data_IF_548946678926
#
_entry.id   IF_548946678926
#
_cell.length_a   1.000
_cell.length_b   1.000
_cell.length_c   1.000
_cell.angle_alpha   90.00
_cell.angle_beta   90.00
_cell.angle_gamma   90.00
#
_symmetry.space_group_name_H-M   'P 1'
#
loop_
_entity.id
_entity.type
_entity.pdbx_description
1 polymer ?
#
# COMPACT_ATOMS: atom_id res chain seq x y z
N UNK A 1 27.00 8.94 3.11
CA UNK A 1 28.23 8.11 3.70
C UNK A 1 28.04 8.12 5.12
N UNK A 2 28.23 7.42 6.01
CA UNK A 2 28.05 6.95 7.56
C UNK A 2 29.32 7.35 7.53
N UNK A 3 29.96 7.85 8.84
CA UNK A 3 30.82 8.12 9.67
C UNK A 3 31.67 6.88 9.38
N UNK A 4 33.07 6.95 9.35
CA UNK A 4 33.75 6.13 9.86
C UNK A 4 34.25 5.79 11.54
N UNK A 5 34.20 4.90 11.90
CA UNK A 5 34.03 4.59 13.63
C UNK A 5 35.27 5.05 14.34
N UNK A 6 36.84 5.71 13.41
CA UNK A 6 37.76 6.23 13.73
C UNK A 6 37.44 7.58 13.71
N UNK A 7 36.41 8.64 12.79
CA UNK A 7 36.61 9.68 13.01
C UNK A 7 35.11 10.07 13.76
N UNK A 8 34.86 10.00 14.71
CA UNK A 8 33.50 10.50 15.14
C UNK A 8 33.54 12.18 15.72
N UNK A 9 34.90 12.74 15.69
CA UNK A 9 34.87 13.99 15.60
C UNK A 9 36.25 14.40 14.50
N UNK A 10 35.60 14.79 13.37
CA UNK A 10 36.54 15.50 12.24
C UNK A 10 37.07 17.06 12.49
N UNK A 11 38.60 16.68 12.85
CA UNK A 11 39.41 18.25 12.71
C UNK A 11 39.50 18.79 14.54
N UNK A 12 39.30 17.56 15.22
CA UNK A 12 39.71 17.79 16.58
C UNK A 12 41.07 16.92 16.76
N UNK A 13 42.29 17.72 17.43
CA UNK A 13 43.27 17.39 17.99
C UNK A 13 42.96 16.72 19.59
N UNK A 14 43.23 15.87 20.23
CA UNK A 14 42.95 15.20 20.99
C UNK A 14 43.81 15.09 22.59
N UNK A 15 45.02 15.73 22.15
CA UNK A 15 46.10 15.73 23.03
C UNK A 15 45.72 16.48 24.16
N UNK A 16 46.29 16.36 25.37
CA UNK A 16 46.02 17.14 26.36
C UNK A 16 44.57 17.64 27.07
N UNK A 17 43.53 17.07 26.68
CA UNK A 17 41.91 17.67 27.34
C UNK A 17 41.86 16.57 28.33
N UNK A 18 41.24 17.20 29.89
CA UNK A 18 41.21 16.99 31.23
C UNK A 18 39.69 16.77 31.11
N UNK A 19 38.73 16.82 30.04
CA UNK A 19 37.25 16.58 29.98
C UNK A 19 36.95 16.67 28.33
N UNK A 20 35.67 15.91 27.70
CA UNK A 20 36.04 15.68 26.43
C UNK A 20 35.34 17.32 26.31
N UNK A 21 35.85 17.54 24.92
CA UNK A 21 35.17 19.17 24.55
C UNK A 21 33.79 19.70 24.70
N UNK A 22 33.17 20.48 24.58
CA UNK A 22 31.96 20.72 24.63
C UNK A 22 31.39 20.81 23.27
N UNK A 23 30.78 19.89 22.83
CA UNK A 23 30.44 19.65 21.61
C UNK A 23 28.60 20.06 21.09
N UNK A 24 28.07 21.25 20.24
CA UNK A 24 26.99 21.05 20.22
C UNK A 24 26.17 20.07 19.97
N UNK A 25 24.92 19.71 20.25
CA UNK A 25 24.81 18.58 20.08
C UNK A 25 24.17 18.89 18.76
N UNK A 26 23.65 17.56 17.93
CA UNK A 26 23.45 17.84 16.28
C UNK A 26 21.53 18.14 16.82
N UNK A 27 21.49 19.06 16.04
CA UNK A 27 20.00 20.04 15.85
C UNK A 27 19.75 20.41 14.23
N UNK A 28 18.50 19.94 14.11
CA UNK A 28 18.02 20.35 12.83
C UNK A 28 17.68 21.73 12.91
N UNK A 29 17.92 22.58 12.53
CA UNK A 29 17.65 23.77 12.64
C UNK A 29 16.27 24.52 11.88
N UNK A 30 16.16 23.60 10.68
CA UNK A 30 15.10 23.83 9.36
C UNK A 30 13.60 22.93 9.44
N UNK A 31 13.50 22.34 11.25
CA UNK A 31 12.71 21.74 11.54
C UNK A 31 11.58 22.35 12.72
N UNK A 32 10.43 22.54 12.50
CA UNK A 32 9.73 23.05 13.61
C UNK A 32 9.83 21.82 15.26
N UNK A 33 10.08 22.35 16.26
CA UNK A 33 10.80 21.72 17.32
C UNK A 33 8.96 20.93 18.13
N UNK A 34 7.85 22.25 17.46
CA UNK A 34 6.49 21.85 18.06
C UNK A 34 5.56 20.72 17.17
N UNK A 35 6.20 21.13 16.01
CA UNK A 35 5.81 19.50 15.38
C UNK A 35 6.34 18.34 15.85
N UNK A 36 7.72 18.37 16.04
CA UNK A 36 8.47 17.25 15.98
C UNK A 36 7.71 16.90 17.77
N UNK A 37 7.59 17.82 18.91
CA UNK A 37 6.70 17.14 19.84
C UNK A 37 5.58 16.88 19.77
N UNK A 38 4.81 17.20 18.71
CA UNK A 38 3.38 16.11 18.44
C UNK A 38 3.86 14.77 17.98
N UNK A 39 4.91 14.49 17.25
CA UNK A 39 5.24 13.31 16.54
C UNK A 39 5.85 12.58 17.64
N UNK A 40 6.32 12.26 18.46
CA UNK A 40 7.01 12.03 19.79
C UNK A 40 5.69 11.81 20.92
N UNK A 41 4.80 12.54 21.07
CA UNK A 41 3.56 12.33 21.57
C UNK A 41 3.24 11.30 20.89
N UNK A 42 2.59 10.95 19.54
CA UNK A 42 2.49 9.97 18.89
C UNK A 42 3.37 8.53 19.11
N UNK A 43 4.43 8.72 18.93
CA UNK A 43 5.46 7.38 19.10
C UNK A 43 5.42 6.95 20.49
N UNK A 44 4.99 7.83 21.51
CA UNK A 44 4.51 7.71 22.93
C UNK A 44 3.00 6.67 23.23
N UNK A 45 2.25 6.60 21.71
CA UNK A 45 1.00 6.15 21.83
C UNK A 45 0.06 7.26 22.04
N UNK A 46 -0.02 8.04 22.38
CA UNK A 46 -0.98 8.94 22.26
C UNK A 46 -1.75 10.16 21.32
N UNK A 47 -2.97 9.91 21.29
CA UNK A 47 -3.52 10.59 20.34
C UNK A 47 -3.45 12.03 19.64
N UNK A 48 -3.48 12.19 18.54
CA UNK A 48 -2.81 13.37 18.00
C UNK A 48 -4.44 14.04 17.21
N UNK A 49 -4.15 15.33 17.86
CA UNK A 49 -5.49 16.13 17.19
C UNK A 49 -5.21 17.04 16.04
N UNK A 50 -5.55 16.38 15.14
CA UNK A 50 -5.41 17.07 13.81
C UNK A 50 -5.97 18.62 13.28
N UNK A 51 -5.46 19.55 13.61
CA UNK A 51 -5.88 20.96 13.63
C UNK A 51 -6.87 21.68 12.30
N UNK A 52 -6.20 21.21 11.04
CA UNK A 52 -6.92 21.28 10.03
C UNK A 52 -5.20 20.50 8.76
N UNK A 53 -6.06 20.59 7.57
CA UNK A 53 -4.64 20.09 6.38
C UNK A 53 -3.25 20.64 6.57
N UNK A 54 -3.38 21.86 6.83
CA UNK A 54 -1.94 22.38 6.22
C UNK A 54 -1.12 21.64 8.10
N UNK A 55 -1.71 21.53 8.71
CA UNK A 55 -1.25 20.80 10.34
C UNK A 55 -0.38 19.44 10.14
N UNK A 56 -1.72 18.85 9.15
CA UNK A 56 -1.34 17.25 8.94
C UNK A 56 -0.22 17.33 7.85
N UNK A 57 0.07 18.08 6.61
CA UNK A 57 0.85 18.23 6.01
C UNK A 57 2.11 18.64 6.69
N UNK A 58 2.45 19.23 7.37
CA UNK A 58 3.51 19.61 8.36
C UNK A 58 4.00 18.39 8.84
N UNK A 59 3.40 17.68 9.67
CA UNK A 59 3.42 16.54 10.44
C UNK A 59 3.68 15.36 9.27
N UNK A 60 3.43 14.96 7.80
CA UNK A 60 3.43 14.66 7.23
C UNK A 60 5.16 14.60 6.47
N UNK A 61 5.01 15.65 6.14
CA UNK A 61 7.00 16.28 5.71
C UNK A 61 7.52 15.67 6.90
N UNK A 62 7.73 15.97 8.56
CA UNK A 62 8.51 15.68 8.83
C UNK A 62 8.76 14.12 9.53
N UNK A 63 7.77 13.46 9.31
CA UNK A 63 7.42 11.81 9.59
C UNK A 63 8.31 11.47 8.57
N UNK A 64 8.30 11.89 7.24
CA UNK A 64 9.20 11.88 5.77
C UNK A 64 10.53 12.19 6.40
N UNK A 65 11.00 13.38 6.62
CA UNK A 65 12.45 13.69 7.38
C UNK A 65 12.97 12.53 7.84
N UNK A 66 11.91 12.57 9.16
CA UNK A 66 12.71 11.31 10.37
C UNK A 66 12.18 9.72 9.89
N UNK A 67 12.05 9.61 8.76
CA UNK A 67 11.60 8.24 8.16
C UNK A 67 10.50 7.41 9.14
N UNK A 68 9.51 8.27 9.82
CA UNK A 68 8.54 7.53 10.53
C UNK A 68 7.43 6.84 9.58
N UNK A 69 8.14 5.94 9.59
CA UNK A 69 7.06 5.55 7.70
C UNK A 69 6.22 5.00 8.87
N UNK A 70 5.47 4.15 9.89
CA UNK A 70 4.74 3.77 10.51
C UNK A 70 3.89 5.16 11.16
N UNK A 71 4.23 6.33 11.47
CA UNK A 71 3.37 7.58 11.57
C UNK A 71 3.01 8.51 10.95
N UNK A 72 3.54 8.46 9.46
CA UNK A 72 2.77 8.36 8.07
C UNK A 72 1.84 7.93 7.40
N UNK A 73 2.01 6.53 7.87
CA UNK A 73 1.01 5.88 7.27
C UNK A 73 -0.52 5.72 8.56
N UNK A 74 -0.20 6.21 9.70
CA UNK A 74 -1.29 6.87 10.23
C UNK A 74 -1.93 7.97 10.60
N UNK A 75 -0.97 9.09 9.68
CA UNK A 75 -1.34 10.45 9.23
C UNK A 75 -2.20 10.59 8.24
N UNK A 76 -2.26 9.93 7.08
CA UNK A 76 -2.60 9.78 5.98
C UNK A 76 -4.57 9.30 6.21
N UNK A 77 -5.22 10.32 5.80
CA UNK A 77 -6.32 9.88 5.57
C UNK A 77 -7.20 8.85 4.94
N UNK A 78 -8.16 8.44 5.82
CA UNK A 78 -8.68 7.34 5.58
C UNK A 78 -9.89 6.75 6.34
N UNK A 79 -10.57 6.20 6.02
CA UNK A 79 -11.78 5.87 6.65
C UNK A 79 -11.93 4.44 7.03
N UNK A 80 -12.22 3.43 7.93
CA UNK A 80 -12.78 2.35 7.72
C UNK A 80 -14.15 2.01 7.79
N UNK A 81 -14.92 1.32 7.61
CA UNK A 81 -16.38 1.15 7.71
C UNK A 81 -16.46 -0.45 7.32
N UNK A 82 -18.16 -0.94 7.85
CA UNK A 82 -18.64 -2.62 6.98
C UNK A 82 -19.66 -2.28 6.61
N UNK A 83 -19.49 -3.31 5.47
CA UNK A 83 -20.24 -3.44 4.35
C UNK A 83 -20.96 -4.74 4.58
N UNK A 84 -22.16 -4.01 5.26
CA UNK A 84 -23.44 -5.31 5.59
C UNK A 84 -24.38 -6.33 4.88
N UNK A 85 -23.34 -5.83 3.41
CA UNK A 85 -24.42 -6.65 2.08
C UNK A 85 -23.18 -7.93 1.80
N UNK A 86 -21.93 -7.80 1.92
CA UNK A 86 -20.59 -9.09 2.08
C UNK A 86 -20.20 -9.40 3.70
N UNK A 87 -20.45 -8.60 4.39
CA UNK A 87 -19.91 -8.96 5.75
C UNK A 87 -18.52 -8.75 6.63
N UNK A 88 -18.20 -7.88 5.58
CA UNK A 88 -16.67 -6.92 5.45
C UNK A 88 -16.31 -6.22 6.00
N UNK A 89 -15.14 -5.84 6.86
CA UNK A 89 -14.68 -4.68 7.09
C UNK A 89 -13.62 -3.99 5.40
N UNK A 90 -14.41 -2.72 5.46
CA UNK A 90 -13.57 -1.94 4.07
C UNK A 90 -12.60 -0.77 4.85
N UNK A 91 -11.79 -0.99 3.65
CA UNK A 91 -10.76 0.94 3.82
C UNK A 91 -11.12 1.87 2.78
N UNK A 92 -11.79 3.02 3.07
CA UNK A 92 -11.74 3.95 2.19
C UNK A 92 -9.93 4.45 1.92
N UNK A 93 -9.85 5.04 1.01
CA UNK A 93 -8.06 5.62 0.82
C UNK A 93 -8.37 6.20 -0.56
N UNK A 94 -7.16 7.45 -0.63
CA UNK A 94 -6.97 8.20 -1.70
C UNK A 94 -5.92 7.31 -2.70
N UNK A 95 -6.44 7.49 -4.01
CA UNK A 95 -5.78 6.58 -4.83
C UNK A 95 -4.45 6.80 -4.98
N UNK A 96 -3.77 8.44 -4.47
CA UNK A 96 -2.21 8.85 -4.31
C UNK A 96 -1.45 8.08 -3.19
N UNK A 97 -2.18 7.39 -1.95
CA UNK A 97 -1.74 7.38 -1.02
C UNK A 97 -1.68 5.93 -0.66
N UNK A 98 -2.31 5.05 -1.78
CA UNK A 98 -1.80 3.53 -1.75
C UNK A 98 -0.51 3.14 -2.01
N UNK A 99 0.15 2.07 -1.34
CA UNK A 99 1.50 2.07 -1.43
C UNK A 99 1.32 0.22 -1.88
N UNK A 100 2.24 -0.36 -2.59
CA UNK A 100 2.38 -1.38 -3.12
C UNK A 100 2.19 -2.70 -2.49
N UNK A 101 2.96 -2.59 -0.48
CA UNK A 101 3.69 -3.67 -0.04
C UNK A 101 1.86 -3.47 0.38
N UNK A 102 0.61 -2.80 0.81
CA UNK A 102 0.15 -3.02 1.42
C UNK A 102 -0.87 -3.75 0.94
N UNK A 103 -1.09 -4.22 -1.07
CA UNK A 103 -1.77 -4.45 -1.71
C UNK A 103 -2.28 -6.52 -1.59
N UNK A 104 -3.34 -6.43 -1.75
CA UNK A 104 -3.22 -8.30 -1.88
C UNK A 104 -4.92 -8.83 -2.55
N UNK A 105 -5.16 -9.65 -3.07
CA UNK A 105 -6.19 -10.25 -3.76
C UNK A 105 -6.60 -12.06 -3.12
N UNK A 106 -7.89 -11.21 -3.13
CA UNK A 106 -9.04 -12.54 -2.22
C UNK A 106 -9.80 -12.81 -3.31
N UNK A 107 -9.64 -13.91 -3.57
CA UNK A 107 -10.79 -14.80 -4.59
C UNK A 107 -11.71 -15.13 -3.60
N UNK A 108 -12.98 -14.71 -4.05
CA UNK A 108 -14.36 -15.38 -3.04
C UNK A 108 -14.46 -16.85 -3.58
N UNK A 109 -14.50 -18.03 -2.93
CA UNK A 109 -14.68 -18.84 -3.59
C UNK A 109 -16.12 -19.27 -4.62
N UNK A 110 -15.77 -19.90 -5.46
CA UNK A 110 -16.87 -20.26 -6.05
C UNK A 110 -17.89 -21.08 -5.21
N UNK A 111 -18.84 -20.50 -5.36
CA UNK A 111 -20.20 -21.17 -4.64
C UNK A 111 -20.30 -22.55 -5.19
N UNK A 112 -19.93 -23.99 -4.57
CA UNK A 112 -19.82 -25.40 -5.23
C UNK A 112 -21.15 -25.65 -5.24
N UNK A 113 -22.09 -25.70 -5.70
CA UNK A 113 -23.17 -25.83 -5.29
C UNK A 113 -23.28 -27.39 -5.89
N UNK A 114 -22.30 -28.32 -5.65
CA UNK A 114 -22.24 -29.36 -6.11
C UNK A 114 -20.68 -30.41 -4.95
N UNK A 115 -20.96 -31.37 -4.32
CA UNK A 115 -19.87 -31.94 -3.69
C UNK A 115 -18.88 -32.59 -5.09
N UNK A 116 -17.19 -32.39 -4.63
CA UNK A 116 -16.43 -32.50 -5.88
C UNK A 116 -16.39 -34.16 -5.96
N UNK A 117 -17.02 -35.08 -6.82
CA UNK A 117 -16.89 -36.50 -7.56
C UNK A 117 -15.86 -36.51 -8.38
N UNK A 118 -14.75 -36.56 -7.51
CA UNK A 118 -13.29 -37.13 -8.40
C UNK A 118 -12.13 -36.65 -7.96
N UNK A 119 -10.91 -37.48 -7.98
CA UNK A 119 -9.63 -37.12 -7.58
C UNK A 119 -8.64 -36.30 -8.20
N UNK A 120 -9.28 -35.75 -9.11
CA UNK A 120 -8.56 -34.63 -9.94
C UNK A 120 -9.01 -33.09 -10.35
N UNK A 121 -9.69 -32.88 -8.53
CA UNK A 121 -9.52 -31.32 -7.84
C UNK A 121 -8.19 -30.66 -7.50
N UNK A 122 -7.35 -30.15 -8.79
CA UNK A 122 -6.71 -29.15 -8.88
C UNK A 122 -5.65 -28.55 -9.44
N UNK A 123 -6.68 -27.83 -10.65
CA UNK A 123 -5.88 -27.15 -11.75
C UNK A 123 -6.70 -26.29 -11.65
N UNK A 124 -6.92 -25.09 -11.14
CA UNK A 124 -7.69 -24.13 -11.28
C UNK A 124 -6.61 -23.13 -12.33
N UNK A 125 -7.07 -22.96 -13.70
CA UNK A 125 -6.96 -22.43 -14.51
C UNK A 125 -7.67 -21.07 -14.52
N UNK A 126 -6.62 -20.14 -14.17
CA UNK A 126 -7.10 -18.68 -14.27
C UNK A 126 -7.96 -18.20 -15.29
N UNK A 127 -8.14 -18.51 -16.59
CA UNK A 127 -8.85 -18.19 -17.21
C UNK A 127 -10.26 -18.45 -17.32
N UNK A 128 -11.41 -18.95 -16.19
CA UNK A 128 -12.76 -19.05 -16.23
C UNK A 128 -13.57 -17.30 -15.75
N UNK A 129 -14.32 -17.07 -16.79
CA UNK A 129 -14.58 -15.61 -16.55
C UNK A 129 -15.54 -15.67 -15.32
N UNK A 130 -15.74 -16.69 -14.21
CA UNK A 130 -16.46 -16.96 -13.34
C UNK A 130 -15.93 -16.66 -11.97
N UNK A 131 -14.58 -16.29 -11.70
CA UNK A 131 -13.50 -16.16 -10.58
C UNK A 131 -13.67 -14.14 -10.35
N UNK A 132 -14.33 -14.14 -9.91
CA UNK A 132 -14.37 -12.82 -9.10
C UNK A 132 -13.46 -12.58 -8.09
N UNK A 133 -12.46 -11.52 -8.05
CA UNK A 133 -11.37 -11.29 -7.07
C UNK A 133 -11.32 -10.05 -6.25
N UNK A 134 -11.47 -9.60 -4.97
CA UNK A 134 -11.42 -8.24 -4.34
C UNK A 134 -10.24 -7.61 -3.79
N UNK A 135 -9.89 -6.59 -3.94
CA UNK A 135 -8.76 -6.58 -4.03
C UNK A 135 -8.71 -5.86 -2.38
N UNK A 136 -7.37 -6.13 -1.26
CA UNK A 136 -7.51 -5.72 0.11
C UNK A 136 -6.20 -4.72 0.43
N UNK A 137 -6.47 -3.85 1.03
CA UNK A 137 -5.43 -2.79 1.85
C UNK A 137 -5.01 -3.56 3.28
N UNK A 138 -3.94 -3.59 3.55
CA UNK A 138 -3.37 -3.18 5.01
C UNK A 138 -2.44 -1.76 4.66
N UNK A 139 -2.51 -1.02 5.53
CA UNK A 139 -1.83 0.39 5.56
C UNK A 139 -0.52 -0.49 6.19
N UNK A 140 0.71 -0.25 5.31
CA UNK A 140 2.15 -0.99 5.76
C UNK A 140 2.77 -0.42 7.48
N UNK A 141 2.82 -0.91 7.80
CA UNK A 141 3.80 -0.73 9.46
C UNK A 141 2.69 -0.78 10.22
N UNK A 142 1.51 -0.76 10.12
CA UNK A 142 -0.37 0.09 11.11
C UNK A 142 -0.96 -0.93 11.29
N UNK A 143 -1.52 -1.42 10.45
CA UNK A 143 -2.38 -2.77 10.50
C UNK A 143 -2.24 -3.63 10.48
N UNK A 144 -2.59 -4.59 11.11
CA UNK A 144 -2.31 -6.24 10.99
C UNK A 144 -3.55 -7.32 10.33
N UNK A 145 -4.30 -6.36 9.92
CA UNK A 145 -5.35 -7.14 9.12
C UNK A 145 -5.44 -6.25 7.82
N UNK A 146 -6.10 -6.99 6.37
CA UNK A 146 -6.44 -6.72 5.20
C UNK A 146 -7.49 -6.53 5.48
N UNK A 147 -8.17 -4.90 5.02
CA UNK A 147 -9.42 -4.35 4.32
C UNK A 147 -9.80 -4.79 3.12
N UNK A 148 -11.01 -4.57 2.82
CA UNK A 148 -11.28 -4.36 1.02
C UNK A 148 -11.19 -2.96 0.61
N UNK A 149 -10.63 -3.09 -0.63
CA UNK A 149 -9.36 -1.59 -0.97
C UNK A 149 -10.91 -1.28 -1.72
N UNK A 150 -11.85 0.07 -1.43
CA UNK A 150 -12.56 1.21 -1.35
C UNK A 150 -11.31 2.80 -2.11
N UNK A 151 -11.11 2.83 -3.62
CA UNK A 151 -10.45 3.96 -3.93
C UNK A 151 -11.15 4.99 -3.96
N UNK A 152 -10.87 6.26 -3.15
CA UNK A 152 -11.16 7.41 -3.64
C UNK A 152 -10.61 8.09 -5.04
N UNK A 153 -10.91 8.21 -5.68
CA UNK A 153 -10.61 9.06 -6.58
C UNK A 153 -10.97 11.01 -6.74
N UNK A 154 -10.09 11.70 -6.10
CA UNK A 154 -10.66 13.19 -6.31
C UNK A 154 -10.30 13.58 -7.64
N UNK A 155 -11.04 15.07 -7.45
CA UNK A 155 -10.86 16.34 -8.84
C UNK A 155 -11.59 15.55 -10.12
N UNK A 156 -11.20 16.17 -11.14
CA UNK A 156 -12.05 15.96 -12.35
C UNK A 156 -11.20 15.07 -13.69
N UNK A 157 -11.07 14.29 -12.82
CA UNK A 157 -9.69 13.13 -13.82
C UNK A 157 -10.22 11.84 -14.22
N UNK A 158 -12.04 11.65 -13.92
CA UNK A 158 -12.78 10.24 -14.37
C UNK A 158 -13.53 10.96 -14.90
N UNK A 159 -14.03 10.52 -15.74
CA UNK A 159 -15.09 10.63 -16.68
C UNK A 159 -15.83 8.63 -16.82
N UNK A 160 -17.06 8.95 -16.34
CA UNK A 160 -17.69 7.52 -16.42
C UNK A 160 -18.48 7.86 -17.81
N UNK A 161 -18.51 6.75 -18.61
CA UNK A 161 -19.52 6.55 -19.63
C UNK A 161 -20.66 5.25 -19.08
N UNK A 162 -21.46 5.71 -18.34
CA UNK A 162 -22.83 4.92 -17.44
C UNK A 162 -23.34 3.74 -18.70
N UNK A 163 -23.20 3.92 -19.93
CA UNK A 163 -24.24 3.45 -21.02
C UNK A 163 -22.70 2.09 -21.72
N UNK A 164 -21.77 2.46 -22.22
CA UNK A 164 -20.96 1.84 -22.02
C UNK A 164 -20.63 0.58 -20.33
N UNK A 165 -20.26 1.22 -19.38
CA UNK A 165 -19.82 0.99 -18.26
C UNK A 165 -18.77 1.17 -18.25
N UNK A 166 -18.02 1.82 -18.25
CA UNK A 166 -16.64 2.09 -18.45
C UNK A 166 -16.06 3.66 -17.58
N UNK A 167 -15.17 3.76 -16.87
CA UNK A 167 -14.26 4.53 -16.44
C UNK A 167 -13.02 4.80 -17.49
N UNK A 168 -12.74 5.94 -17.77
CA UNK A 168 -11.59 6.92 -18.13
C UNK A 168 -11.05 7.65 -16.99
N UNK A 169 -9.43 6.95 -17.03
CA UNK A 169 -8.94 8.81 -16.07
C UNK A 169 -8.04 9.53 -17.20
N UNK A 170 -7.70 10.35 -16.51
CA UNK A 170 -6.85 11.19 -17.06
C UNK A 170 -5.54 11.51 -16.12
N UNK A 171 -4.37 12.59 -16.45
CA UNK A 171 -3.42 13.03 -16.12
C UNK A 171 -2.69 12.05 -14.92
N UNK A 172 -2.49 12.60 -14.11
CA UNK A 172 -1.79 11.36 -13.18
C UNK A 172 -2.57 10.28 -12.74
N UNK A 173 -3.80 10.45 -12.25
CA UNK A 173 -4.84 9.55 -12.06
C UNK A 173 -4.61 8.07 -12.75
N UNK A 174 -4.62 8.74 -14.29
CA UNK A 174 -4.19 7.46 -15.22
C UNK A 174 -2.94 6.83 -15.36
N UNK A 175 -2.06 7.13 -14.95
CA UNK A 175 -0.78 6.80 -14.73
C UNK A 175 -0.86 5.49 -13.08
N UNK A 176 -1.27 6.46 -12.28
CA UNK A 176 -1.32 5.45 -11.15
C UNK A 176 -2.17 4.48 -11.17
N UNK A 177 -3.80 4.60 -11.86
CA UNK A 177 -4.54 3.25 -12.16
C UNK A 177 -4.23 2.35 -12.67
N UNK A 178 -2.85 2.61 -14.01
CA UNK A 178 -2.36 1.53 -14.75
C UNK A 178 -1.31 1.12 -13.53
N UNK A 179 -1.01 1.63 -13.00
CA UNK A 179 0.54 1.31 -12.13
C UNK A 179 -0.39 0.21 -11.10
N UNK A 180 -1.07 0.82 -10.66
CA UNK A 180 -2.15 -0.19 -9.84
C UNK A 180 -2.59 -1.61 -10.55
N UNK A 181 -3.05 -1.40 -11.60
CA UNK A 181 -3.46 -2.70 -12.02
C UNK A 181 -2.20 -3.47 -12.76
N UNK A 182 -1.22 -3.16 -13.20
CA UNK A 182 -0.26 -3.51 -13.35
C UNK A 182 0.34 -4.37 -12.06
N UNK A 183 0.02 -4.00 -11.16
CA UNK A 183 0.69 -4.60 -9.74
C UNK A 183 -0.02 -5.33 -9.02
N UNK A 184 -1.30 -5.84 -9.27
CA UNK A 184 -2.24 -6.45 -9.00
C UNK A 184 -2.60 -7.99 -10.44
N UNK A 185 -2.17 -7.44 -11.81
CA UNK A 185 -2.02 -8.74 -12.40
C UNK A 185 -1.22 -9.25 -11.82
N UNK A 186 0.49 -8.50 -11.78
CA UNK A 186 1.33 -9.53 -11.50
C UNK A 186 1.02 -10.39 -10.45
N UNK A 187 0.57 -9.93 -9.38
CA UNK A 187 0.44 -10.69 -8.07
C UNK A 187 -1.10 -11.40 -8.23
N UNK A 188 -1.92 -11.49 -9.20
CA UNK A 188 -2.71 -12.79 -9.94
C UNK A 188 -1.87 -13.87 -10.47
N UNK A 189 -0.86 -13.63 -11.06
CA UNK A 189 0.14 -14.39 -12.14
C UNK A 189 1.22 -14.80 -11.02
N UNK A 190 1.02 -14.44 -9.84
CA UNK A 190 2.16 -15.32 -8.95
C UNK A 190 1.49 -16.35 -8.51
N UNK A 191 1.99 -17.20 -8.30
CA UNK A 191 1.15 -18.55 -7.41
C UNK A 191 1.24 -18.29 -5.94
N UNK A 192 0.27 -17.95 -5.24
CA UNK A 192 0.25 -17.52 -3.57
C UNK A 192 1.31 -17.94 -3.16
N UNK A 193 2.34 -17.26 -2.98
CA UNK A 193 3.87 -18.15 -2.35
C UNK A 193 3.01 -17.70 -1.18
N UNK A 194 3.15 -19.19 -0.80
CA UNK A 194 2.81 -19.57 0.62
C UNK A 194 4.21 -18.58 1.44
N UNK A 195 4.20 -18.69 2.73
CA UNK A 195 5.29 -17.84 3.83
C UNK A 195 6.35 -18.54 3.55
N UNK A 196 7.70 -18.37 2.66
CA UNK A 196 9.23 -18.62 2.72
C UNK A 196 9.58 -18.69 4.23
N UNK A 197 8.78 -20.15 4.49
CA UNK A 197 9.17 -20.91 6.03
C UNK A 197 9.81 -22.75 5.52
N UNK A 198 10.30 -23.36 5.13
CA UNK A 198 10.77 -24.43 5.37
C UNK A 198 10.09 -25.52 3.84
N UNK A 199 10.88 -25.23 2.81
CA UNK A 199 11.57 -26.32 2.45
C UNK A 199 12.58 -25.84 0.78
N UNK A 200 13.80 -26.31 1.41
CA UNK A 200 15.00 -26.34 0.20
C UNK A 200 15.12 -28.08 0.16
N UNK A 201 15.13 -28.45 -0.85
CA UNK A 201 15.52 -29.65 -1.35
C UNK A 201 15.21 -30.04 -2.58
N UNK A 202 16.52 -29.66 -3.70
CA UNK A 202 16.24 -30.42 -4.76
C UNK A 202 15.67 -29.81 -6.02
N UNK A 203 15.78 -29.33 -7.54
CA UNK A 203 17.18 -29.46 -7.90
C UNK A 203 16.91 -29.95 -9.67
N UNK A 204 16.77 -29.27 -10.06
CA UNK A 204 17.21 -29.12 -11.80
C UNK A 204 15.85 -29.06 -12.58
N UNK A 205 15.44 -28.16 -13.72
CA UNK A 205 14.70 -28.80 -14.78
C UNK A 205 14.49 -27.46 -15.69
N UNK A 206 14.87 -27.18 -17.05
CA UNK A 206 14.91 -25.56 -17.16
C UNK A 206 13.95 -25.80 -18.43
N UNK A 207 13.08 -25.39 -18.20
CA UNK A 207 11.82 -24.71 -19.78
C UNK A 207 11.41 -23.29 -19.38
N UNK A 208 12.00 -22.49 -20.54
CA UNK A 208 11.60 -21.22 -20.41
C UNK A 208 9.66 -21.01 -20.58
N UNK A 209 9.51 -20.65 -19.73
CA UNK A 209 7.89 -20.39 -19.91
C UNK A 209 7.76 -18.84 -21.38
N UNK A 210 6.89 -18.98 -22.40
CA UNK A 210 6.71 -18.52 -23.06
C UNK A 210 6.67 -16.96 -22.16
N UNK A 211 6.38 -15.72 -22.98
CA UNK A 211 5.75 -14.67 -22.15
C UNK A 211 4.10 -14.71 -22.21
N UNK A 212 3.75 -14.13 -20.98
CA UNK A 212 2.69 -14.12 -20.85
C UNK A 212 2.12 -12.89 -21.65
N UNK A 213 1.15 -12.30 -22.19
CA UNK A 213 0.63 -10.86 -22.42
C UNK A 213 0.30 -10.10 -21.33
N UNK A 214 1.59 -9.18 -21.05
CA UNK A 214 1.52 -8.24 -20.03
C UNK A 214 0.43 -7.41 -20.91
N UNK A 215 -0.93 -7.60 -19.93
CA UNK A 215 -2.12 -6.82 -20.12
C UNK A 215 -1.63 -5.00 -19.66
N UNK A 216 -1.42 -4.73 -20.45
CA UNK A 216 -0.76 -3.31 -20.08
C UNK A 216 -2.55 -2.69 -20.69
N UNK A 217 -3.14 -1.70 -19.56
CA UNK A 217 -4.31 -1.33 -20.70
C UNK A 217 -4.80 -0.64 -21.49
N UNK A 218 -4.23 -1.50 -22.82
CA UNK A 218 -4.04 -1.13 -24.28
C UNK A 218 -5.29 -0.32 -24.53
N UNK A 219 -5.17 1.31 -24.83
CA UNK A 219 -5.68 2.29 -24.44
C UNK A 219 -7.23 1.93 -23.73
N UNK A 220 -7.08 1.33 -23.03
CA UNK A 220 -8.48 0.93 -22.59
C UNK A 220 -8.93 1.01 -21.12
N UNK A 221 -10.38 1.73 -21.80
CA UNK A 221 -11.40 2.69 -20.41
C UNK A 221 -11.38 0.91 -19.46
N UNK A 222 -11.34 1.49 -18.27
CA UNK A 222 -12.35 0.37 -16.89
C UNK A 222 -12.83 -0.15 -16.94
N UNK A 223 -13.70 -1.31 -16.92
CA UNK A 223 -15.02 -1.73 -16.67
C UNK A 223 -15.52 -1.42 -15.69
N UNK A 224 -16.64 -0.76 -15.26
CA UNK A 224 -17.09 -0.71 -14.47
C UNK A 224 -18.51 -1.72 -14.48
N UNK A 225 -19.15 -1.66 -13.25
CA UNK A 225 -19.78 -2.56 -12.81
C UNK A 225 -20.38 -2.23 -11.53
N UNK A 226 -22.39 -1.02 -11.51
CA UNK A 226 -22.85 -0.65 -9.92
C UNK A 226 -23.55 -2.09 -9.84
N UNK A 227 -23.19 -2.04 -8.22
CA UNK A 227 -23.80 -2.86 -7.60
C UNK A 227 -24.80 -2.38 -7.13
N UNK A 228 -25.44 -3.49 -6.10
CA UNK A 228 -26.69 -2.78 -5.17
C UNK A 228 -26.07 -2.03 -3.92
N UNK A 229 -25.07 -2.06 -3.60
CA UNK A 229 -23.97 -0.82 -2.77
C UNK A 229 -23.36 0.57 -3.19
N UNK A 230 -23.85 0.27 -4.42
CA UNK A 230 -23.44 1.51 -5.69
C UNK A 230 -24.25 2.65 -5.28
N UNK A 231 -24.04 3.98 -4.40
CA UNK A 231 -24.46 5.13 -4.22
C UNK A 231 -24.41 6.41 -5.18
N UNK A 232 -24.96 7.29 -5.91
CA UNK A 232 -24.01 8.79 -6.17
C UNK A 232 -24.32 9.34 -4.55
N UNK A 233 -23.40 10.05 -3.80
CA UNK A 233 -23.14 11.27 -3.18
C UNK A 233 -23.27 12.04 -3.43
#
# INVERSE_FOLDING_TARGET
MFSSTDAVFPGLDRAGLLRPPSIVPPAVPSRSGEVFAELIHMLKGYPLHIRNEAHRAELLRDCRYFLFKGLEQKLIPHAISHNLQRGKDEITIRLEDIRQPGLSITFDAPFQTAPPTGPLARHVQYSDPSVSGWVYYMRPFVDTTPYELIIEISGECTRLDVDAMRAEFSGDAKKRINRLVEVLANKINVPNARPLGLLMGSGAGGSQPDSPASGTLGEGSVKVALEGSSSVV
#
